data_IF_294532513666
#
_entry.id   IF_294532513666
#
_cell.length_a   1.000
_cell.length_b   1.000
_cell.length_c   1.000
_cell.angle_alpha   90.00
_cell.angle_beta   90.00
_cell.angle_gamma   90.00
#
_symmetry.space_group_name_H-M   'P 1'
#
loop_
_entity.id
_entity.type
_entity.pdbx_description
1 polymer ?
#
# COMPACT_ATOMS: atom_id res chain seq x y z
N UNK A 1 -27.20 -15.79 22.30
CA UNK A 1 -27.64 -17.69 22.55
C UNK A 1 -28.67 -17.80 21.60
N UNK A 2 -29.01 -19.33 21.15
CA UNK A 2 -30.16 -19.45 20.38
C UNK A 2 -29.88 -20.85 20.60
N UNK A 3 -31.26 -21.44 21.26
CA UNK A 3 -31.55 -22.77 21.75
C UNK A 3 -31.09 -23.03 23.03
N UNK A 4 -30.24 -22.25 23.84
CA UNK A 4 -29.43 -22.40 24.75
C UNK A 4 -28.13 -23.24 24.97
N UNK A 5 -27.88 -22.86 24.23
CA UNK A 5 -26.52 -23.07 23.02
C UNK A 5 -25.37 -21.22 22.76
N UNK A 6 -24.61 -21.44 23.32
CA UNK A 6 -23.37 -20.16 23.21
C UNK A 6 -22.87 -20.33 21.98
N UNK A 7 -23.56 -19.88 21.17
CA UNK A 7 -22.69 -19.78 19.73
C UNK A 7 -21.84 -18.53 19.88
N UNK A 8 -20.52 -18.95 19.79
CA UNK A 8 -19.81 -17.99 19.93
C UNK A 8 -19.71 -17.30 18.68
N UNK A 9 -20.39 -16.00 18.56
CA UNK A 9 -20.69 -14.94 17.68
C UNK A 9 -19.13 -13.77 17.98
N UNK A 10 -18.15 -14.08 16.57
CA UNK A 10 -17.10 -13.51 17.26
C UNK A 10 -17.49 -12.20 16.07
N UNK A 11 -18.00 -11.04 16.66
CA UNK A 11 -17.85 -9.66 16.31
C UNK A 11 -16.98 -9.43 15.86
N UNK A 12 -17.03 -8.79 14.77
CA UNK A 12 -15.79 -7.98 14.30
C UNK A 12 -15.14 -6.51 14.87
N UNK A 13 -14.40 -6.36 15.37
CA UNK A 13 -14.37 -5.08 16.46
C UNK A 13 -13.73 -3.88 15.39
N UNK A 14 -13.48 -4.91 14.28
CA UNK A 14 -12.44 -3.56 12.97
C UNK A 14 -13.20 -4.37 11.98
N UNK A 15 -13.91 -3.47 10.85
CA UNK A 15 -14.00 -3.43 9.49
C UNK A 15 -13.20 -3.02 8.61
N UNK A 16 -12.29 -3.52 7.92
CA UNK A 16 -12.10 -2.33 6.85
C UNK A 16 -12.99 -1.94 5.86
N UNK A 17 -12.87 -0.94 5.12
CA UNK A 17 -13.81 -0.41 4.07
C UNK A 17 -13.62 -1.31 3.03
N UNK A 18 -14.90 -1.30 2.20
CA UNK A 18 -15.51 -2.12 1.26
C UNK A 18 -15.04 -3.72 1.56
N UNK A 19 -14.96 -4.37 2.98
CA UNK A 19 -15.40 -5.18 3.09
C UNK A 19 -16.71 -5.82 4.24
N UNK A 20 -17.79 -6.65 2.79
CA UNK A 20 -18.85 -6.84 2.76
C UNK A 20 -18.80 -8.23 2.29
N UNK A 21 -19.66 -9.21 3.16
CA UNK A 21 -19.58 -10.50 3.38
C UNK A 21 -18.45 -11.20 2.90
N UNK A 22 -18.44 -12.75 3.49
CA UNK A 22 -17.65 -13.84 3.27
C UNK A 22 -17.13 -13.84 1.45
N UNK A 23 -15.60 -13.29 1.38
CA UNK A 23 -14.85 -13.77 -0.08
C UNK A 23 -13.49 -13.87 0.25
N UNK A 24 -13.15 -14.62 -0.57
CA UNK A 24 -11.64 -15.17 -0.87
C UNK A 24 -10.97 -14.54 -1.85
N UNK A 25 -9.86 -13.45 -1.30
CA UNK A 25 -8.67 -13.09 -2.40
C UNK A 25 -8.14 -14.01 -2.91
N UNK A 26 -7.58 -15.40 -2.04
CA UNK A 26 -6.63 -16.32 -2.55
C UNK A 26 -7.25 -16.85 -3.59
N UNK A 27 -8.88 -17.68 -3.71
CA UNK A 27 -9.58 -17.70 -4.15
C UNK A 27 -10.09 -17.55 -5.84
N UNK A 28 -10.02 -16.10 -6.02
CA UNK A 28 -9.95 -15.29 -6.81
C UNK A 28 -8.62 -15.47 -7.36
N UNK A 29 -7.73 -14.96 -6.66
CA UNK A 29 -6.43 -14.85 -7.63
C UNK A 29 -5.61 -16.28 -7.99
N UNK A 30 -5.85 -17.49 -7.24
CA UNK A 30 -5.81 -18.73 -7.74
C UNK A 30 -6.39 -19.17 -9.41
N UNK A 31 -7.96 -18.58 -9.52
CA UNK A 31 -8.87 -18.76 -10.71
C UNK A 31 -8.19 -18.28 -11.68
N UNK A 32 -7.73 -16.58 -11.20
CA UNK A 32 -7.26 -16.71 -12.75
C UNK A 32 -5.92 -16.62 -13.33
N UNK A 33 -5.03 -16.79 -12.23
CA UNK A 33 -3.54 -16.92 -12.30
C UNK A 33 -3.08 -18.34 -12.69
N UNK A 34 -4.31 -19.66 -12.28
CA UNK A 34 -3.42 -20.98 -13.07
C UNK A 34 -4.06 -20.89 -14.31
N UNK A 35 -5.20 -20.55 -14.63
CA UNK A 35 -5.69 -20.72 -16.17
C UNK A 35 -3.85 -19.87 -16.92
N UNK A 36 -4.09 -18.96 -16.70
CA UNK A 36 -3.01 -17.61 -17.29
C UNK A 36 -1.87 -18.61 -17.22
N UNK A 37 -1.18 -19.70 -16.03
CA UNK A 37 -0.07 -20.22 -16.20
C UNK A 37 0.23 -21.15 -17.33
N UNK A 38 -0.98 -21.84 -17.19
CA UNK A 38 -1.14 -23.08 -18.43
C UNK A 38 -1.32 -22.46 -19.41
N UNK A 39 -1.48 -21.54 -19.88
CA UNK A 39 -1.78 -21.23 -21.33
C UNK A 39 -1.97 -19.83 -21.68
N UNK A 40 -0.74 -19.10 -21.32
CA UNK A 40 -0.53 -17.56 -21.44
C UNK A 40 -1.07 -16.72 -22.90
N UNK A 41 -2.56 -16.63 -23.14
CA UNK A 41 -2.68 -15.30 -23.87
C UNK A 41 -2.71 -14.15 -23.50
N UNK A 42 -2.12 -13.50 -24.46
CA UNK A 42 -1.97 -12.08 -25.06
C UNK A 42 -2.65 -11.28 -24.66
N UNK A 43 -3.04 -10.12 -24.20
CA UNK A 43 -3.63 -9.31 -23.64
C UNK A 43 -3.85 -8.06 -25.47
N UNK A 44 -5.06 -7.61 -26.00
CA UNK A 44 -5.23 -6.45 -26.82
C UNK A 44 -4.64 -5.17 -25.89
N UNK A 45 -3.89 -4.21 -26.43
CA UNK A 45 -3.02 -3.14 -25.98
C UNK A 45 -4.13 -2.32 -25.86
N UNK A 46 -4.26 -1.74 -24.20
CA UNK A 46 -5.16 -0.96 -24.11
C UNK A 46 -3.93 0.07 -22.49
N UNK A 47 -4.25 1.29 -22.70
CA UNK A 47 -3.34 2.28 -21.88
C UNK A 47 -3.58 1.87 -20.64
N UNK A 48 -4.63 1.98 -19.98
CA UNK A 48 -5.23 1.50 -18.59
C UNK A 48 -4.91 0.23 -17.94
N UNK A 49 -5.08 -0.61 -19.04
CA UNK A 49 -5.02 -1.97 -18.32
C UNK A 49 -4.10 -2.99 -18.67
N UNK A 50 -3.11 -2.21 -19.47
CA UNK A 50 -2.51 -3.59 -20.01
C UNK A 50 -0.69 -2.65 -20.03
N UNK A 51 -0.43 -2.24 -18.63
CA UNK A 51 0.32 -1.28 -17.99
C UNK A 51 1.72 -1.95 -18.45
N UNK A 52 1.90 -3.55 -18.20
CA UNK A 52 3.31 -4.35 -18.51
C UNK A 52 3.18 -5.03 -19.71
N UNK A 53 2.19 -4.03 -21.19
CA UNK A 53 2.04 -4.88 -22.37
C UNK A 53 1.34 -5.88 -22.60
N UNK A 54 1.18 -7.10 -23.26
CA UNK A 54 0.08 -8.18 -23.67
C UNK A 54 0.32 -9.02 -23.06
N UNK A 55 1.26 -9.18 -21.68
CA UNK A 55 1.60 -10.35 -20.44
C UNK A 55 1.69 -9.51 -19.66
N UNK A 56 0.41 -8.65 -19.47
CA UNK A 56 -0.05 -7.78 -17.57
C UNK A 56 -0.46 -8.84 -17.34
N UNK A 57 -0.03 -9.56 -15.81
CA UNK A 57 -1.03 -10.38 -15.33
C UNK A 57 -2.58 -10.19 -14.90
N UNK A 58 -3.32 -11.24 -15.45
CA UNK A 58 -4.87 -11.14 -15.49
C UNK A 58 -5.68 -10.26 -14.05
N UNK A 59 -4.99 -10.77 -12.94
CA UNK A 59 -5.39 -9.98 -11.55
C UNK A 59 -4.96 -8.40 -11.36
N UNK A 60 -3.54 -8.25 -12.77
CA UNK A 60 -3.59 -6.60 -12.25
C UNK A 60 -4.19 -5.88 -13.20
N UNK A 61 -4.69 -6.66 -14.23
CA UNK A 61 -5.72 -6.18 -15.79
C UNK A 61 -6.81 -5.86 -14.94
N UNK A 62 -7.74 -6.83 -14.29
CA UNK A 62 -8.49 -6.72 -12.94
C UNK A 62 -8.70 -5.36 -12.11
N UNK A 63 -7.88 -5.07 -11.41
CA UNK A 63 -7.43 -4.07 -10.37
C UNK A 63 -7.10 -3.01 -11.61
N UNK A 64 -6.44 -3.11 -12.57
CA UNK A 64 -6.27 -1.35 -13.54
C UNK A 64 -7.58 -1.24 -14.15
N UNK A 65 -8.58 -2.46 -14.28
CA UNK A 65 -10.13 -1.91 -14.51
C UNK A 65 -11.02 -1.78 -13.99
N UNK A 66 -10.58 -1.22 -12.42
CA UNK A 66 -11.28 -1.40 -10.94
C UNK A 66 -10.98 -0.23 -10.64
N UNK A 67 -9.69 0.29 -10.77
CA UNK A 67 -8.59 1.65 -10.18
C UNK A 67 -9.48 2.65 -11.90
N UNK A 68 -9.43 2.76 -12.79
CA UNK A 68 -10.12 3.68 -13.89
C UNK A 68 -11.37 3.16 -13.99
N UNK A 69 -12.42 2.53 -13.88
CA UNK A 69 -13.55 2.64 -13.49
C UNK A 69 -14.50 2.54 -14.83
N UNK A 70 -13.64 0.95 -15.05
CA UNK A 70 -14.19 0.04 -16.49
C UNK A 70 -15.12 -0.33 -16.04
N UNK A 71 -16.20 -1.11 -17.25
CA UNK A 71 -17.10 -2.25 -16.75
C UNK A 71 -16.81 -3.42 -16.72
N UNK A 72 -17.03 -3.87 -15.31
CA UNK A 72 -16.60 -4.99 -15.19
C UNK A 72 -17.13 -6.18 -15.39
N UNK A 73 -17.74 -7.25 -15.92
CA UNK A 73 -18.28 -8.29 -15.50
C UNK A 73 -17.83 -10.36 -15.37
N UNK A 74 -18.10 -10.45 -14.16
CA UNK A 74 -17.82 -11.88 -13.75
C UNK A 74 -18.95 -12.70 -14.48
N UNK A 75 -18.60 -13.32 -15.28
CA UNK A 75 -19.37 -14.60 -15.70
C UNK A 75 -19.22 -16.13 -15.26
N UNK A 76 -20.17 -16.21 -14.51
CA UNK A 76 -20.43 -17.90 -13.85
C UNK A 76 -21.34 -18.60 -14.33
N UNK A 77 -21.31 -18.71 -16.10
CA UNK A 77 -22.10 -20.15 -16.81
C UNK A 77 -22.12 -21.03 -15.54
N UNK A 78 -23.66 -21.84 -15.47
CA UNK A 78 -23.12 -23.18 -14.80
C UNK A 78 -22.40 -23.39 -13.12
N UNK A 79 -22.47 -22.11 -12.76
CA UNK A 79 -21.89 -22.22 -11.20
C UNK A 79 -23.29 -21.34 -10.62
N UNK A 80 -23.15 -21.75 -9.38
CA UNK A 80 -24.07 -20.95 -8.31
C UNK A 80 -23.68 -19.51 -8.19
N UNK A 81 -25.07 -18.73 -8.13
CA UNK A 81 -24.79 -17.16 -8.03
C UNK A 81 -24.30 -16.69 -6.95
N UNK A 82 -23.84 -17.52 -5.76
CA UNK A 82 -23.23 -17.19 -4.75
C UNK A 82 -21.66 -17.13 -4.73
N UNK A 83 -21.41 -17.83 -5.68
CA UNK A 83 -19.75 -18.40 -5.81
C UNK A 83 -19.60 -17.06 -7.13
N UNK A 84 -20.34 -16.69 -8.08
CA UNK A 84 -20.29 -14.87 -8.79
C UNK A 84 -20.20 -13.85 -7.81
N UNK A 85 -21.14 -13.89 -6.82
CA UNK A 85 -21.19 -12.84 -5.80
C UNK A 85 -19.86 -12.73 -5.23
N UNK A 86 -19.23 -13.90 -4.85
CA UNK A 86 -18.03 -13.79 -3.53
C UNK A 86 -16.98 -13.29 -4.77
N UNK A 87 -16.84 -13.78 -5.97
CA UNK A 87 -15.68 -13.36 -6.59
C UNK A 87 -16.36 -11.68 -6.93
N UNK A 88 -17.38 -11.23 -7.28
CA UNK A 88 -17.75 -9.58 -7.47
C UNK A 88 -16.95 -8.79 -5.97
N UNK A 89 -17.59 -9.52 -5.06
CA UNK A 89 -17.25 -8.81 -3.78
C UNK A 89 -15.34 -9.01 -3.40
N UNK A 90 -15.24 -10.29 -4.08
CA UNK A 90 -13.48 -10.20 -3.59
C UNK A 90 -12.82 -9.09 -4.85
N UNK A 91 -13.06 -8.82 -6.07
CA UNK A 91 -12.36 -7.98 -6.95
C UNK A 91 -13.22 -6.25 -5.72
N UNK A 92 -13.77 -5.72 -5.46
CA UNK A 92 -13.99 -5.01 -4.45
C UNK A 92 -13.16 -4.60 -3.61
N UNK A 93 -12.47 -5.53 -2.99
CA UNK A 93 -11.96 -5.59 -1.12
C UNK A 93 -10.57 -5.80 -2.31
N UNK A 94 -10.20 -6.35 -3.34
CA UNK A 94 -8.80 -6.17 -3.95
C UNK A 94 -8.75 -4.77 -4.34
N UNK A 95 -9.22 -4.21 -5.43
CA UNK A 95 -9.25 -3.10 -5.62
C UNK A 95 -9.11 -1.84 -4.52
N UNK A 96 -9.79 -1.94 -3.23
CA UNK A 96 -10.10 -1.01 -2.33
C UNK A 96 -8.31 -1.17 -1.48
N UNK A 97 -8.38 -2.13 -1.43
CA UNK A 97 -6.83 -2.74 -0.27
C UNK A 97 -7.57 -2.44 1.26
N UNK A 98 -8.80 -2.15 1.49
CA UNK A 98 -9.05 -1.51 2.65
C UNK A 98 -8.73 -0.08 2.87
N UNK A 99 -8.23 0.83 2.11
CA UNK A 99 -7.67 1.99 2.13
C UNK A 99 -8.37 2.87 0.95
N UNK A 100 -8.94 2.71 0.00
CA UNK A 100 -9.58 3.42 -1.17
C UNK A 100 -10.84 2.82 -1.13
N UNK A 101 -11.98 3.68 -1.43
CA UNK A 101 -13.48 3.35 -1.15
C UNK A 101 -14.19 3.60 -2.11
N UNK A 102 -15.77 3.09 -2.44
CA UNK A 102 -16.63 3.34 -3.70
C UNK A 102 -16.91 2.39 -4.30
N UNK A 103 -16.23 0.96 -4.05
CA UNK A 103 -16.10 0.10 -4.99
C UNK A 103 -17.54 -0.58 -5.04
N UNK A 104 -18.24 -0.84 -4.11
CA UNK A 104 -19.20 -1.57 -3.45
C UNK A 104 -20.50 -0.61 -3.61
N UNK A 105 -20.41 0.70 -3.92
CA UNK A 105 -21.85 1.49 -4.14
C UNK A 105 -21.95 1.35 -5.92
N UNK A 106 -20.89 0.68 -6.44
CA UNK A 106 -21.48 0.47 -7.94
C UNK A 106 -21.17 -1.31 -8.37
N UNK A 107 -21.34 -2.05 -7.73
CA UNK A 107 -21.12 -3.60 -7.43
C UNK A 107 -22.60 -3.68 -7.56
N UNK A 108 -22.70 -4.66 -8.30
CA UNK A 108 -24.17 -5.65 -8.69
C UNK A 108 -23.75 -7.10 -8.45
N UNK A 109 -23.25 -7.86 -6.97
CA UNK A 109 -23.40 -8.78 -6.73
C UNK A 109 -23.57 -10.07 -7.84
N UNK A 110 -24.94 -9.67 -8.57
CA UNK A 110 -25.78 -10.58 -9.44
C UNK A 110 -26.08 -9.52 -10.19
N UNK A 111 -26.39 -9.66 -11.44
CA UNK A 111 -27.90 -8.38 -12.07
C UNK A 111 -28.20 -9.56 -13.65
N UNK A 112 -29.14 -9.51 -13.97
CA UNK A 112 -29.94 -10.28 -14.81
C UNK A 112 -29.92 -9.62 -16.46
N UNK A 113 -30.25 -10.19 -17.21
CA UNK A 113 -30.58 -9.14 -18.27
C UNK A 113 -31.27 -8.21 -19.08
N UNK A 114 -32.63 -8.14 -17.84
CA UNK A 114 -33.56 -7.61 -17.78
C UNK A 114 -32.90 -5.27 -17.70
N UNK A 115 -31.74 -5.51 -16.59
CA UNK A 115 -31.47 -4.51 -16.36
C UNK A 115 -29.76 -4.29 -16.93
N UNK A 116 -30.08 -4.52 -18.01
CA UNK A 116 -28.73 -4.57 -19.14
C UNK A 116 -28.69 -2.65 -19.43
N UNK A 117 -30.21 -2.22 -19.78
CA UNK A 117 -30.21 -0.70 -20.27
C UNK A 117 -29.68 0.40 -18.86
N UNK A 118 -30.04 0.14 -17.56
CA UNK A 118 -30.04 0.44 -16.37
C UNK A 118 -28.10 0.26 -16.15
N UNK A 119 -27.57 -0.97 -16.31
CA UNK A 119 -26.52 -1.23 -15.78
C UNK A 119 -25.74 -0.11 -16.50
N UNK A 120 -26.16 0.01 -18.07
CA UNK A 120 -25.04 0.88 -18.98
C UNK A 120 -24.84 2.52 -18.75
N UNK A 121 -26.25 2.80 -17.64
CA UNK A 121 -26.50 4.05 -17.14
C UNK A 121 -24.96 4.50 -16.06
N UNK A 122 -24.27 3.42 -15.45
CA UNK A 122 -23.30 3.40 -14.46
C UNK A 122 -22.50 3.71 -15.19
N UNK A 123 -21.25 4.71 -14.72
CA UNK A 123 -20.45 5.16 -15.74
C UNK A 123 -18.91 4.13 -15.69
N UNK A 124 -19.27 2.97 -14.75
CA UNK A 124 -18.05 1.77 -14.86
C UNK A 124 -18.95 1.39 -13.16
N UNK A 125 -19.35 -0.09 -13.56
CA UNK A 125 -19.61 -1.26 -12.88
C UNK A 125 -19.32 -2.36 -12.37
N UNK A 126 -19.25 -3.33 -11.30
CA UNK A 126 -18.38 -4.51 -10.99
C UNK A 126 -19.90 -5.27 -11.12
N UNK A 127 -20.23 -5.83 -12.30
CA UNK A 127 -21.20 -6.88 -11.95
C UNK A 127 -21.21 -8.52 -12.07
N UNK A 128 -21.78 -9.37 -11.46
CA UNK A 128 -22.01 -10.82 -11.73
C UNK A 128 -23.09 -11.34 -12.32
N UNK A 129 -22.51 -12.95 -13.31
CA UNK A 129 -23.76 -12.71 -14.36
C UNK A 129 -23.55 -14.14 -14.21
N UNK A 130 -24.65 -14.61 -14.72
CA UNK A 130 -24.63 -16.10 -15.36
C UNK A 130 -25.33 -16.89 -16.44
N UNK A 131 -25.68 -15.63 -17.17
CA UNK A 131 -26.20 -15.97 -18.64
C UNK A 131 -25.05 -15.71 -19.47
N UNK A 132 -24.94 -16.98 -20.31
CA UNK A 132 -23.58 -16.48 -21.27
C UNK A 132 -23.37 -15.40 -22.18
N UNK A 133 -25.19 -14.89 -22.91
CA UNK A 133 -25.24 -13.63 -23.51
C UNK A 133 -24.75 -12.61 -23.61
N UNK A 134 -23.88 -12.45 -22.32
CA UNK A 134 -22.76 -11.14 -21.96
C UNK A 134 -21.49 -11.49 -22.80
N UNK A 135 -21.16 -12.44 -22.85
CA UNK A 135 -20.13 -13.18 -23.62
C UNK A 135 -20.03 -12.45 -25.20
N UNK A 136 -21.79 -12.73 -25.93
CA UNK A 136 -21.79 -12.48 -27.19
C UNK A 136 -21.47 -10.53 -27.73
N UNK A 137 -21.79 -10.27 -26.82
CA UNK A 137 -21.98 -8.47 -26.25
C UNK A 137 -20.71 -7.74 -25.58
N UNK A 138 -19.32 -7.70 -26.61
CA UNK A 138 -18.68 -6.98 -26.00
C UNK A 138 -18.79 -5.48 -25.99
N UNK A 139 -19.99 -4.48 -26.71
CA UNK A 139 -20.23 -3.37 -26.29
C UNK A 139 -20.77 -3.27 -24.56
N UNK A 140 -21.59 -4.38 -24.18
CA UNK A 140 -21.83 -4.28 -22.59
C UNK A 140 -20.94 -4.21 -21.68
N UNK A 141 -19.72 -4.59 -21.66
CA UNK A 141 -18.39 -4.36 -20.66
C UNK A 141 -17.21 -4.20 -21.36
N UNK A 142 -16.35 -3.89 -20.73
CA UNK A 142 -15.00 -3.60 -21.03
C UNK A 142 -13.80 -4.45 -20.56
N UNK A 143 -14.25 -5.83 -19.57
CA UNK A 143 -13.23 -6.43 -19.10
C UNK A 143 -14.63 -7.41 -18.68
N UNK A 144 -14.07 -8.77 -18.89
CA UNK A 144 -14.89 -9.83 -18.48
C UNK A 144 -14.16 -10.92 -18.32
N UNK A 145 -14.36 -11.66 -17.03
CA UNK A 145 -13.80 -12.26 -16.10
C UNK A 145 -14.79 -13.56 -16.00
N UNK A 146 -14.37 -14.51 -16.72
CA UNK A 146 -14.95 -15.62 -16.70
C UNK A 146 -14.46 -17.05 -15.96
N UNK A 147 -15.21 -16.97 -15.13
CA UNK A 147 -14.99 -17.93 -13.79
C UNK A 147 -14.95 -19.31 -13.97
N UNK A 148 -15.99 -20.18 -14.81
CA UNK A 148 -15.58 -21.70 -15.00
C UNK A 148 -13.99 -21.71 -15.83
N UNK A 149 -13.56 -20.67 -16.83
CA UNK A 149 -12.44 -21.32 -17.89
C UNK A 149 -11.34 -20.58 -16.85
N UNK A 150 -11.42 -19.58 -15.84
CA UNK A 150 -10.49 -18.68 -15.48
C UNK A 150 -9.93 -17.38 -16.12
N UNK A 151 -10.20 -17.53 -17.28
CA UNK A 151 -10.12 -16.41 -18.49
C UNK A 151 -10.53 -15.11 -18.16
N UNK A 152 -9.37 -13.49 -18.39
CA UNK A 152 -9.56 -12.81 -18.40
C UNK A 152 -9.60 -12.35 -19.31
N UNK A 153 -10.77 -11.44 -20.56
CA UNK A 153 -11.07 -10.94 -21.59
C UNK A 153 -10.88 -9.67 -21.31
N UNK A 154 -10.62 -8.97 -22.37
CA UNK A 154 -10.78 -7.46 -22.77
C UNK A 154 -11.65 -7.14 -23.92
N UNK A 155 -12.38 -6.45 -23.99
CA UNK A 155 -13.69 -6.22 -24.95
C UNK A 155 -12.87 -5.86 -26.40
N UNK A 156 -13.64 -6.13 -27.00
CA UNK A 156 -12.84 -5.59 -28.89
C UNK A 156 -13.46 -3.93 -28.99
N UNK A 157 -14.22 -3.72 -28.34
CA UNK A 157 -15.31 -2.58 -28.46
C UNK A 157 -14.87 -1.28 -27.19
N UNK A 158 -13.60 -1.85 -26.27
CA UNK A 158 -13.20 -0.83 -25.50
C UNK A 158 -12.82 0.42 -25.74
N UNK A 159 -13.52 1.62 -25.36
CA UNK A 159 -13.10 2.89 -25.66
C UNK A 159 -11.77 2.92 -25.03
N UNK A 160 -10.79 3.42 -26.06
CA UNK A 160 -9.33 3.74 -26.19
C UNK A 160 -8.92 4.92 -24.67
N UNK A 161 -7.88 4.75 -24.39
CA UNK A 161 -7.79 5.96 -23.27
C UNK A 161 -7.46 6.91 -23.82
N UNK A 162 -8.12 8.17 -23.08
CA UNK A 162 -7.71 9.56 -23.77
C UNK A 162 -6.56 9.93 -23.70
N UNK A 163 -5.88 10.45 -24.20
CA UNK A 163 -4.60 11.46 -24.29
C UNK A 163 -4.82 12.66 -23.02
N UNK A 164 -4.02 12.55 -21.66
CA UNK A 164 -4.90 13.40 -20.86
C UNK A 164 -3.38 14.29 -20.74
N UNK A 165 -3.71 15.40 -20.07
CA UNK A 165 -2.90 16.90 -19.35
C UNK A 165 -1.84 16.13 -19.42
N UNK A 166 -1.97 15.75 -17.88
CA UNK A 166 -0.73 14.70 -17.53
C UNK A 166 0.14 14.16 -17.81
N UNK A 167 -0.23 13.05 -19.17
CA UNK A 167 0.36 12.25 -19.72
C UNK A 167 1.52 13.24 -20.60
N UNK A 168 0.80 14.33 -21.67
CA UNK A 168 1.45 15.31 -22.00
C UNK A 168 2.70 15.96 -21.69
N UNK A 169 2.63 16.73 -20.03
CA UNK A 169 3.69 16.87 -19.14
C UNK A 169 4.53 16.54 -18.57
N UNK A 170 4.31 15.33 -18.38
CA UNK A 170 5.63 14.40 -18.36
C UNK A 170 6.10 14.01 -18.77
N UNK A 171 5.99 14.10 -20.38
CA UNK A 171 6.75 13.01 -21.68
C UNK A 171 7.47 14.89 -22.00
N UNK A 172 6.70 15.73 -22.08
CA UNK A 172 7.47 17.24 -22.10
C UNK A 172 8.61 17.14 -21.05
N UNK A 173 8.42 17.15 -19.59
CA UNK A 173 9.22 17.17 -18.72
C UNK A 173 10.51 16.41 -18.80
N UNK A 174 9.63 15.18 -19.11
CA UNK A 174 10.92 14.07 -18.95
C UNK A 174 11.25 13.02 -20.50
N UNK A 175 11.57 13.86 -21.13
CA UNK A 175 11.70 13.48 -22.64
C UNK A 175 12.51 11.79 -22.85
N UNK A 176 13.33 11.91 -21.76
CA UNK A 176 14.52 10.55 -21.77
C UNK A 176 13.58 9.21 -21.76
N UNK A 177 11.97 9.37 -21.04
CA UNK A 177 11.22 8.32 -20.45
C UNK A 177 9.94 8.53 -20.92
N UNK A 178 9.74 9.29 -22.37
CA UNK A 178 8.76 9.60 -22.83
C UNK A 178 8.19 8.42 -23.72
N UNK A 179 9.03 7.78 -24.35
CA UNK A 179 8.94 6.31 -25.24
C UNK A 179 8.30 4.96 -24.06
N UNK A 180 8.43 5.55 -22.71
CA UNK A 180 8.18 4.13 -21.93
C UNK A 180 6.55 4.81 -21.70
N UNK A 181 6.00 5.86 -21.88
CA UNK A 181 4.66 6.15 -21.35
C UNK A 181 3.79 5.29 -22.02
N UNK A 182 2.35 4.64 -21.38
CA UNK A 182 1.24 3.78 -21.83
C UNK A 182 1.37 2.94 -22.26
N UNK A 183 2.80 2.02 -21.84
CA UNK A 183 2.71 0.26 -21.70
C UNK A 183 2.31 -0.27 -23.11
N UNK A 184 2.56 0.45 -24.55
CA UNK A 184 2.42 -0.18 -25.66
C UNK A 184 3.95 -0.03 -26.13
N UNK A 185 5.09 0.37 -25.29
CA UNK A 185 6.13 -0.21 -25.80
C UNK A 185 6.89 -1.48 -25.39
N UNK A 186 7.76 -2.85 -26.14
CA UNK A 186 8.00 -3.62 -26.22
C UNK A 186 9.07 -3.55 -24.93
N UNK A 187 9.23 -2.37 -24.46
CA UNK A 187 10.30 -2.41 -23.17
C UNK A 187 9.21 -2.24 -21.71
N UNK A 188 8.34 -1.47 -21.96
CA UNK A 188 7.59 -2.14 -20.20
C UNK A 188 7.39 -3.57 -20.44
N UNK A 189 7.21 -4.54 -21.58
CA UNK A 189 7.16 -5.70 -21.21
C UNK A 189 8.10 -6.72 -20.64
N UNK A 190 9.24 -6.29 -20.69
CA UNK A 190 10.53 -7.27 -20.38
C UNK A 190 11.06 -6.58 -18.77
N UNK A 191 10.69 -5.14 -18.76
CA UNK A 191 11.51 -4.45 -17.40
C UNK A 191 10.39 -4.27 -16.40
N UNK A 192 9.22 -4.96 -16.30
CA UNK A 192 8.65 -4.41 -15.03
C UNK A 192 8.55 -3.15 -14.60
N UNK A 193 8.23 -1.91 -15.05
CA UNK A 193 8.59 -0.93 -14.60
C UNK A 193 7.43 -0.01 -13.59
N UNK A 194 6.71 -1.00 -13.52
CA UNK A 194 5.96 -0.92 -12.39
C UNK A 194 6.09 -1.87 -11.36
N UNK A 195 6.55 -2.74 -11.31
CA UNK A 195 6.80 -3.37 -10.43
C UNK A 195 5.67 -5.08 -9.79
N UNK A 196 4.63 -4.78 -10.73
CA UNK A 196 3.58 -5.83 -10.75
C UNK A 196 3.68 -6.92 -11.32
N UNK A 197 4.49 -7.34 -12.35
CA UNK A 197 5.14 -8.85 -12.19
C UNK A 197 6.01 -9.44 -10.83
N UNK A 198 7.03 -8.77 -10.51
CA UNK A 198 7.62 -9.14 -8.69
C UNK A 198 6.30 -9.60 -7.44
N UNK A 199 5.42 -8.03 -7.69
CA UNK A 199 4.60 -8.28 -6.49
C UNK A 199 4.24 -9.65 -6.81
N UNK A 200 3.33 -9.72 -8.27
CA UNK A 200 2.40 -11.23 -8.62
C UNK A 200 3.09 -12.32 -8.21
N UNK A 201 4.24 -12.14 -8.37
CA UNK A 201 5.07 -13.56 -8.10
C UNK A 201 5.34 -13.68 -6.63
N UNK A 202 5.15 -12.97 -5.35
CA UNK A 202 5.18 -13.09 -4.09
C UNK A 202 4.25 -13.04 -4.01
N UNK A 203 2.99 -12.54 -4.34
CA UNK A 203 1.50 -13.38 -3.93
C UNK A 203 1.17 -14.73 -4.39
N UNK A 204 1.41 -15.65 -5.41
CA UNK A 204 1.32 -16.60 -5.73
C UNK A 204 2.69 -17.59 -4.77
N UNK A 205 3.74 -17.05 -4.56
CA UNK A 205 4.79 -17.89 -3.73
C UNK A 205 4.07 -17.77 -2.27
N UNK A 206 3.50 -16.47 -1.77
CA UNK A 206 2.83 -16.60 -0.68
C UNK A 206 1.25 -17.44 -0.66
N UNK A 207 0.82 -17.97 -1.78
CA UNK A 207 -0.20 -18.59 -1.53
C UNK A 207 0.26 -20.14 -2.04
N UNK A 208 1.11 -20.50 -2.64
CA UNK A 208 1.58 -21.84 -2.36
C UNK A 208 2.55 -22.26 -1.31
N UNK A 209 2.78 -21.19 -0.69
CA UNK A 209 3.53 -21.11 1.10
C UNK A 209 2.19 -21.40 2.26
N UNK A 210 0.71 -21.69 1.64
CA UNK A 210 -0.75 -21.45 2.04
C UNK A 210 -0.18 -20.72 3.42
N UNK A 211 0.34 -19.15 3.12
CA UNK A 211 -0.43 -18.43 4.02
C UNK A 211 -1.88 -17.83 3.87
N UNK A 212 -2.30 -17.46 5.14
CA UNK A 212 -3.61 -17.68 5.40
C UNK A 212 -4.07 -15.88 4.21
N UNK A 213 -5.42 -15.59 4.43
CA UNK A 213 -6.40 -14.51 3.75
C UNK A 213 -5.78 -13.40 4.16
N UNK A 214 -5.37 -13.09 5.53
CA UNK A 214 -5.34 -12.21 6.07
C UNK A 214 -3.86 -11.31 5.71
N UNK A 215 -2.85 -12.15 5.04
CA UNK A 215 -1.49 -11.96 4.63
C UNK A 215 -1.36 -11.43 3.25
N UNK A 216 -2.22 -12.33 2.29
CA UNK A 216 -2.50 -11.87 1.23
C UNK A 216 -2.99 -10.54 1.03
N UNK A 217 -4.53 -10.37 1.48
CA UNK A 217 -5.08 -9.13 1.94
C UNK A 217 -3.98 -7.80 2.15
N UNK A 218 -2.86 -8.00 3.09
CA UNK A 218 -2.12 -6.89 3.92
C UNK A 218 -1.54 -6.82 2.82
N UNK A 219 -0.98 -7.88 1.80
CA UNK A 219 0.04 -7.76 0.60
C UNK A 219 -0.43 -6.18 -0.24
N UNK A 220 -1.98 -6.60 -0.69
CA UNK A 220 -2.78 -5.96 -1.84
C UNK A 220 -3.12 -4.50 -1.17
N UNK A 221 -3.30 -4.21 0.09
CA UNK A 221 -3.00 -2.76 1.00
C UNK A 221 -1.84 -1.91 1.12
N UNK A 222 -0.44 -3.12 1.10
CA UNK A 222 0.23 -2.53 0.71
C UNK A 222 0.61 -1.92 -1.26
N UNK A 223 -0.08 -2.78 -1.77
CA UNK A 223 0.40 -2.00 -2.95
C UNK A 223 -0.58 -1.03 -3.43
N UNK A 224 -1.74 -1.10 -2.80
CA UNK A 224 -3.02 -0.09 -3.18
C UNK A 224 -1.95 1.71 -2.45
N UNK A 225 -1.62 1.54 -1.05
CA UNK A 225 -0.91 2.26 -0.74
C UNK A 225 0.49 2.84 -1.01
N UNK A 226 1.40 1.91 -1.92
CA UNK A 226 2.44 2.02 -2.79
C UNK A 226 1.84 2.92 -3.98
N UNK A 227 0.42 2.89 -4.69
CA UNK A 227 -0.20 3.39 -5.80
C UNK A 227 -0.34 4.26 -5.19
N UNK A 228 -1.21 4.87 -4.49
CA UNK A 228 -1.59 6.03 -3.89
C UNK A 228 -0.19 7.13 -3.84
N UNK A 229 0.75 6.74 -3.07
CA UNK A 229 1.92 7.97 -2.76
C UNK A 229 2.80 7.75 -4.04
N UNK A 230 2.96 6.74 -4.83
CA UNK A 230 3.28 7.02 -6.52
C UNK A 230 2.36 8.00 -7.22
N UNK A 231 0.98 7.99 -7.02
CA UNK A 231 0.30 9.27 -7.20
C UNK A 231 0.49 10.70 -7.30
N UNK A 232 0.70 10.80 -5.57
CA UNK A 232 0.86 11.95 -5.06
C UNK A 232 2.28 12.72 -5.51
N UNK A 233 3.07 11.97 -5.42
CA UNK A 233 4.60 12.56 -6.56
C UNK A 233 4.43 12.32 -7.59
N UNK A 234 3.83 11.97 -8.70
CA UNK A 234 3.28 12.18 -10.23
C UNK A 234 2.64 13.19 -10.16
N UNK A 235 1.48 14.25 -9.36
CA UNK A 235 0.68 15.14 -8.95
C UNK A 235 1.75 16.52 -8.72
N UNK A 236 2.57 16.19 -7.89
CA UNK A 236 3.46 17.37 -7.45
C UNK A 236 4.38 17.21 -8.69
N UNK A 237 4.60 16.17 -9.46
CA UNK A 237 6.10 15.82 -10.23
C UNK A 237 5.16 17.37 -11.42
N UNK A 238 4.10 16.76 -12.31
CA UNK A 238 3.21 16.95 -13.55
C UNK A 238 2.78 18.31 -13.10
N UNK A 239 1.85 18.32 -12.19
CA UNK A 239 0.90 19.69 -11.33
C UNK A 239 1.46 20.75 -10.57
N UNK A 240 2.58 20.45 -9.78
CA UNK A 240 3.30 21.27 -8.91
C UNK A 240 3.15 21.46 -7.91
N UNK A 241 1.52 20.30 -6.99
CA UNK A 241 1.19 20.31 -6.26
C UNK A 241 0.20 19.07 -6.34
N UNK A 242 -0.07 18.33 -5.56
CA UNK A 242 -1.03 16.75 -5.20
C UNK A 242 -2.46 17.07 -4.11
N UNK A 243 -3.53 16.75 -4.35
CA UNK A 243 -4.29 16.77 -4.05
C UNK A 243 -4.03 15.58 -2.70
N UNK A 244 -3.26 14.36 -3.09
CA UNK A 244 -3.24 13.10 -1.92
C UNK A 244 -2.19 13.98 -1.35
N UNK A 245 -1.79 15.28 -0.86
CA UNK A 245 -1.09 15.38 0.38
C UNK A 245 -1.12 16.48 0.81
N UNK A 246 -1.23 16.50 2.38
CA UNK A 246 -2.18 17.92 3.15
C UNK A 246 -1.36 18.53 3.81
N UNK A 247 -0.13 18.10 3.74
CA UNK A 247 1.31 18.46 4.19
C UNK A 247 1.74 19.94 3.81
N UNK A 248 1.37 20.57 3.33
CA UNK A 248 2.13 21.55 2.60
C UNK A 248 2.96 22.97 3.79
N UNK A 249 1.64 23.37 4.12
CA UNK A 249 1.81 24.73 5.15
C UNK A 249 2.19 24.86 5.95
N UNK A 250 2.00 23.99 7.40
CA UNK A 250 1.97 24.01 8.66
C UNK A 250 3.34 22.75 9.37
N UNK A 251 4.45 23.22 9.34
CA UNK A 251 5.45 23.64 10.44
C UNK A 251 6.90 24.21 10.05
N UNK A 252 7.40 25.19 10.34
CA UNK A 252 8.89 25.32 11.03
C UNK A 252 9.71 24.80 10.88
N UNK A 253 10.00 23.34 10.38
CA UNK A 253 10.82 22.29 10.28
C UNK A 253 12.32 22.38 10.20
N UNK A 254 12.71 23.39 9.48
CA UNK A 254 13.82 23.66 8.71
C UNK A 254 14.76 23.65 9.95
N UNK A 255 14.58 23.55 10.55
CA UNK A 255 15.82 22.96 11.52
C UNK A 255 16.08 21.61 11.64
N UNK A 256 16.02 20.47 11.28
CA UNK A 256 15.87 19.11 11.67
C UNK A 256 16.74 18.75 10.57
N UNK A 257 15.97 19.47 9.36
CA UNK A 257 16.35 18.85 7.97
C UNK A 257 16.18 17.98 7.25
N UNK A 258 15.00 16.78 8.10
CA UNK A 258 14.26 16.03 7.79
C UNK A 258 12.53 16.42 6.55
N UNK A 259 13.13 16.60 5.42
CA UNK A 259 12.44 17.21 4.61
C UNK A 259 11.58 16.14 3.61
N UNK A 260 10.58 16.00 2.81
CA UNK A 260 10.51 14.84 2.37
C UNK A 260 9.10 14.48 2.90
N UNK A 261 8.52 13.94 1.51
CA UNK A 261 6.98 12.94 1.95
C UNK A 261 6.79 12.43 0.51
N UNK A 262 5.88 11.31 0.60
CA UNK A 262 5.28 10.65 -0.25
C UNK A 262 6.26 9.61 -0.47
N UNK A 263 6.44 8.68 -1.87
CA UNK A 263 6.57 7.18 -1.76
C UNK A 263 8.20 7.04 -1.92
N UNK A 264 9.02 6.38 -1.36
CA UNK A 264 10.64 6.58 -1.48
C UNK A 264 11.23 5.33 -2.82
N UNK A 265 11.52 5.62 -3.52
CA UNK A 265 12.86 5.18 -4.53
C UNK A 265 14.04 5.56 -3.89
N UNK A 266 14.91 3.91 -4.80
CA UNK A 266 15.96 4.08 -4.10
C UNK A 266 17.39 5.11 -4.95
N UNK A 267 16.85 5.61 -6.31
CA UNK A 267 17.08 6.72 -6.89
C UNK A 267 16.06 6.85 -7.56
N UNK A 268 16.40 8.44 -8.52
CA UNK A 268 15.58 9.14 -9.14
C UNK A 268 15.43 8.55 -10.59
N UNK A 269 16.56 7.85 -11.19
CA UNK A 269 16.10 7.16 -12.51
C UNK A 269 15.08 6.26 -12.14
N UNK A 270 15.00 5.50 -10.89
CA UNK A 270 14.26 4.00 -10.43
C UNK A 270 12.68 4.96 -10.21
N UNK A 271 12.84 6.37 -9.46
CA UNK A 271 11.37 6.89 -9.63
C UNK A 271 10.64 7.45 -11.09
N UNK A 272 11.57 7.64 -11.78
CA UNK A 272 10.75 7.88 -13.56
C UNK A 272 10.76 7.13 -14.17
N UNK A 273 11.34 6.21 -14.31
CA UNK A 273 10.74 5.11 -15.11
C UNK A 273 9.45 4.20 -14.21
N UNK A 274 9.52 3.98 -13.32
CA UNK A 274 8.46 3.79 -12.41
C UNK A 274 7.07 4.77 -12.41
N UNK A 275 7.34 6.43 -12.37
CA UNK A 275 6.51 7.05 -12.59
C UNK A 275 6.18 6.95 -14.21
N UNK A 276 6.89 6.99 -14.88
CA UNK A 276 6.23 6.52 -16.87
C UNK A 276 5.73 5.16 -17.07
N UNK A 277 5.45 4.22 -16.34
CA UNK A 277 4.56 3.06 -15.99
C UNK A 277 3.41 3.09 -15.58
N UNK A 278 3.36 3.70 -14.81
CA UNK A 278 2.20 4.28 -14.03
C UNK A 278 1.38 5.30 -14.55
N UNK A 279 1.90 6.53 -15.22
CA UNK A 279 1.04 7.15 -15.72
C UNK A 279 -0.43 7.47 -16.57
N UNK A 280 -0.51 6.50 -17.05
CA UNK A 280 -1.99 6.13 -17.51
C UNK A 280 -3.05 5.45 -16.77
N UNK A 281 -2.53 4.72 -15.75
CA UNK A 281 -3.04 3.90 -14.48
C UNK A 281 -3.03 5.44 -13.37
N UNK A 282 -2.65 6.10 -13.05
CA UNK A 282 -2.47 7.49 -12.23
C UNK A 282 -3.95 8.14 -12.70
N UNK A 283 -3.19 8.70 -13.98
CA UNK A 283 -4.28 10.03 -14.84
C UNK A 283 -5.67 9.01 -15.07
N UNK A 284 -5.95 7.70 -15.41
CA UNK A 284 -6.93 6.94 -15.12
C UNK A 284 -7.77 7.03 -14.23
N UNK A 285 -7.67 6.89 -12.83
CA UNK A 285 -7.62 6.70 -11.76
C UNK A 285 -8.15 8.66 -10.92
N UNK A 286 -7.31 9.17 -11.43
CA UNK A 286 -7.24 10.58 -10.98
C UNK A 286 -9.03 11.40 -11.38
N UNK A 287 -9.65 10.47 -12.15
CA UNK A 287 -11.09 11.50 -12.77
C UNK A 287 -12.24 10.07 -11.96
N UNK A 288 -11.89 9.36 -11.45
CA UNK A 288 -13.08 8.24 -10.47
C UNK A 288 -13.31 8.62 -9.19
N UNK A 289 -14.39 8.08 -8.80
CA UNK A 289 -15.12 8.39 -8.16
C UNK A 289 -14.45 7.71 -6.43
N UNK A 290 -13.22 7.25 -6.88
CA UNK A 290 -12.48 6.22 -6.19
C UNK A 290 -11.67 7.52 -5.26
N UNK A 291 -10.66 7.95 -6.68
CA UNK A 291 -9.83 9.48 -6.04
C UNK A 291 -10.41 10.47 -5.49
N UNK A 292 -11.74 10.98 -5.58
CA UNK A 292 -12.15 11.86 -4.70
C UNK A 292 -13.16 11.09 -3.51
N UNK A 293 -13.43 10.12 -3.40
CA UNK A 293 -14.16 9.60 -2.02
C UNK A 293 -12.35 9.78 -1.18
N UNK A 294 -11.30 8.98 -1.42
CA UNK A 294 -9.75 8.99 -1.13
C UNK A 294 -9.32 10.65 -0.60
N UNK A 295 -9.41 11.20 -2.13
CA UNK A 295 -9.58 12.83 -1.27
C UNK A 295 -9.76 13.25 0.33
N UNK A 296 -11.56 13.06 0.21
CA UNK A 296 -12.17 13.27 1.49
C UNK A 296 -11.86 12.43 2.72
N UNK A 297 -11.23 11.23 2.37
CA UNK A 297 -10.77 10.10 3.36
C UNK A 297 -9.58 10.95 3.84
N UNK A 298 -8.36 11.39 3.52
CA UNK A 298 -7.19 11.94 3.50
C UNK A 298 -7.37 13.24 4.75
N UNK A 299 -8.54 14.17 4.19
CA UNK A 299 -8.71 15.51 4.92
C UNK A 299 -9.64 14.80 5.85
N UNK A 300 -10.23 13.92 6.23
CA UNK A 300 -10.28 13.23 7.49
C UNK A 300 -9.59 12.76 8.33
N UNK A 301 -8.60 12.34 7.86
CA UNK A 301 -7.59 11.55 8.45
C UNK A 301 -6.55 12.41 8.99
N UNK A 302 -6.36 13.49 8.28
CA UNK A 302 -5.40 14.82 8.95
C UNK A 302 -5.80 15.45 10.11
N UNK A 303 -7.17 15.67 10.32
CA UNK A 303 -7.70 16.42 11.48
C UNK A 303 -7.19 15.49 12.56
N UNK A 304 -7.52 14.27 12.80
CA UNK A 304 -6.95 13.43 13.49
C UNK A 304 -5.47 12.90 13.97
N UNK A 305 -4.84 13.06 12.96
CA UNK A 305 -3.57 12.73 12.63
C UNK A 305 -2.28 12.95 14.31
N UNK A 306 -1.63 12.29 14.55
CA UNK A 306 -1.08 12.58 16.10
C UNK A 306 0.01 13.61 15.41
N UNK A 307 0.84 13.43 14.45
CA UNK A 307 2.08 14.25 14.00
C UNK A 307 1.27 14.70 12.68
N UNK A 308 1.88 15.92 12.78
CA UNK A 308 1.46 16.86 11.31
C UNK A 308 2.44 17.43 11.00
N UNK A 309 2.60 17.77 9.74
CA UNK A 309 3.66 18.08 8.78
C UNK A 309 4.97 17.25 8.92
N UNK A 310 5.24 15.71 9.63
CA UNK A 310 5.69 14.62 9.39
C UNK A 310 5.64 13.70 9.11
N UNK A 311 6.20 13.46 7.84
CA UNK A 311 5.64 11.73 7.17
C UNK A 311 6.98 11.06 7.34
N UNK A 312 6.52 10.23 8.84
CA UNK A 312 6.61 8.76 9.53
C UNK A 312 7.39 7.56 8.42
N UNK A 313 6.50 7.89 7.47
CA UNK A 313 6.13 6.54 6.74
C UNK A 313 7.20 6.81 5.54
N UNK A 314 7.51 8.03 5.14
CA UNK A 314 8.57 8.42 3.65
C UNK A 314 9.93 8.00 5.36
N UNK A 315 10.17 8.88 6.53
CA UNK A 315 11.11 8.63 6.80
C UNK A 315 11.73 7.40 6.84
N UNK A 316 10.81 6.59 7.40
CA UNK A 316 10.84 5.08 7.53
C UNK A 316 11.24 4.51 6.47
N UNK A 317 10.65 4.58 4.93
CA UNK A 317 10.84 4.12 4.17
C UNK A 317 12.63 4.50 3.28
N UNK A 318 12.67 5.79 3.50
CA UNK A 318 14.16 6.13 3.48
C UNK A 318 15.15 5.54 4.13
N UNK A 319 14.96 5.10 5.40
CA UNK A 319 16.51 3.92 6.13
C UNK A 319 15.85 2.61 5.30
N UNK A 320 15.07 1.97 4.70
CA UNK A 320 14.56 1.13 4.06
C UNK A 320 14.97 0.69 3.10
N UNK A 321 15.18 1.67 1.75
CA UNK A 321 15.33 1.92 0.58
C UNK A 321 16.50 2.42 0.09
N UNK A 322 16.60 3.64 0.65
CA UNK A 322 18.04 4.43 0.35
C UNK A 322 19.23 4.27 1.42
N UNK A 323 20.48 4.53 0.00
CA UNK A 323 21.61 4.32 0.54
C UNK A 323 21.99 5.72 1.42
N UNK A 324 21.78 5.89 2.62
CA UNK A 324 21.98 7.52 3.60
C UNK A 324 23.18 7.42 3.58
N UNK A 325 23.80 8.75 3.79
CA UNK A 325 25.38 8.62 4.23
C UNK A 325 25.14 9.33 5.84
N UNK A 326 25.95 9.30 6.78
CA UNK A 326 25.77 8.74 8.28
C UNK A 326 25.13 10.55 8.86
N UNK A 327 25.37 11.67 7.90
CA UNK A 327 24.43 12.70 8.49
C UNK A 327 22.90 12.49 7.91
N UNK A 328 22.63 12.14 6.67
CA UNK A 328 21.26 12.56 6.61
C UNK A 328 20.61 11.18 7.36
N UNK A 329 21.68 10.11 7.40
CA UNK A 329 20.63 8.89 8.68
C UNK A 329 20.63 9.59 10.22
N UNK A 330 21.13 10.64 10.93
CA UNK A 330 21.38 10.94 12.32
C UNK A 330 20.00 11.76 12.03
N UNK A 331 19.88 13.20 10.97
CA UNK A 331 18.91 13.35 11.08
C UNK A 331 17.35 12.75 11.25
N UNK A 332 16.81 11.72 10.14
CA UNK A 332 16.00 10.82 10.65
C UNK A 332 16.32 10.28 12.26
N UNK A 333 17.22 9.83 12.61
CA UNK A 333 17.16 9.34 14.24
C UNK A 333 16.98 10.37 14.87
N UNK A 334 17.37 11.65 14.97
CA UNK A 334 17.08 12.24 16.05
C UNK A 334 15.69 12.75 15.89
N UNK A 335 15.04 13.20 14.69
CA UNK A 335 13.74 13.85 14.22
C UNK A 335 12.73 12.30 15.03
N UNK A 336 12.92 11.19 14.82
CA UNK A 336 12.14 10.33 15.56
C UNK A 336 12.21 9.80 16.93
N UNK A 337 13.09 10.08 17.65
CA UNK A 337 13.14 10.30 18.92
C UNK A 337 12.66 11.67 19.27
N UNK A 338 12.80 12.61 18.56
CA UNK A 338 12.07 14.07 19.14
C UNK A 338 10.69 13.90 18.97
N UNK A 339 10.08 13.33 18.05
CA UNK A 339 8.78 13.57 17.39
C UNK A 339 8.29 12.69 17.97
N UNK A 340 8.25 11.20 18.59
CA UNK A 340 7.76 9.82 18.43
C UNK A 340 7.45 10.14 19.94
N UNK A 341 6.77 10.30 20.91
CA UNK A 341 6.63 10.57 22.55
C UNK A 341 5.42 10.09 23.03
N UNK A 342 4.31 10.09 22.94
CA UNK A 342 2.89 9.69 23.18
C UNK A 342 2.42 8.53 22.54
N UNK A 343 1.20 8.13 23.50
CA UNK A 343 0.72 6.76 23.05
C UNK A 343 0.58 6.97 21.74
N UNK A 344 -0.06 7.85 21.19
CA UNK A 344 -0.62 7.72 19.79
C UNK A 344 0.06 7.62 18.94
N UNK A 345 1.42 8.45 18.94
CA UNK A 345 2.60 8.58 17.71
C UNK A 345 3.04 7.47 17.90
N UNK A 346 3.65 6.49 19.20
CA UNK A 346 3.94 5.46 18.84
C UNK A 346 3.28 4.39 18.00
N UNK A 347 1.74 4.59 18.14
CA UNK A 347 0.71 3.43 17.74
C UNK A 347 1.04 4.00 16.12
N UNK A 348 1.02 5.59 15.63
CA UNK A 348 0.94 5.80 14.54
C UNK A 348 2.85 5.11 13.60
N UNK A 349 3.36 5.59 14.62
CA UNK A 349 4.96 4.95 14.39
C UNK A 349 5.18 2.82 13.79
N UNK A 350 4.92 2.51 15.03
CA UNK A 350 3.79 1.16 14.54
C UNK A 350 3.05 0.56 13.31
N UNK A 351 2.28 1.39 12.93
CA UNK A 351 1.57 1.08 11.92
C UNK A 351 2.68 1.53 10.66
N UNK A 352 3.86 2.04 10.59
CA UNK A 352 4.18 2.39 8.97
C UNK A 352 5.46 1.16 9.25
N UNK A 353 6.01 0.63 10.46
CA UNK A 353 6.84 -0.17 10.99
C UNK A 353 6.15 -2.11 10.70
N UNK A 354 5.47 -2.42 9.80
CA UNK A 354 4.90 -3.53 10.17
C UNK A 354 5.89 -4.44 10.14
N UNK A 355 5.55 -5.83 10.54
CA UNK A 355 6.50 -7.01 10.96
C UNK A 355 6.50 -7.40 9.62
N UNK A 356 5.93 -7.21 8.31
CA UNK A 356 6.28 -7.81 7.08
C UNK A 356 7.19 -6.64 6.31
N UNK A 357 7.80 -5.36 6.61
CA UNK A 357 8.50 -4.78 6.44
C UNK A 357 9.60 -5.12 7.57
N UNK A 358 9.99 -6.02 8.39
CA UNK A 358 11.55 -6.13 9.19
C UNK A 358 10.91 -5.29 10.44
N UNK A 359 10.38 -4.67 11.03
CA UNK A 359 9.30 -4.05 11.97
C UNK A 359 9.92 -3.26 12.51
N UNK A 360 11.13 -3.42 13.66
CA UNK A 360 11.60 -2.25 14.14
C UNK A 360 12.87 -2.20 13.81
N UNK A 361 13.29 -3.22 12.83
CA UNK A 361 15.13 -3.42 12.41
C UNK A 361 16.25 -1.99 11.96
N UNK A 362 14.76 -1.55 11.31
CA UNK A 362 15.57 -0.26 10.45
C UNK A 362 15.49 0.66 11.40
N UNK A 363 15.03 0.70 12.97
CA UNK A 363 15.13 1.73 13.61
C UNK A 363 16.28 1.06 14.35
N UNK A 364 16.00 -0.25 14.87
CA UNK A 364 17.48 -0.51 15.33
C UNK A 364 18.69 -0.40 15.14
N UNK A 365 19.13 -0.34 13.91
CA UNK A 365 20.01 0.38 13.39
C UNK A 365 20.90 1.53 13.15
N UNK A 366 20.23 2.24 13.88
CA UNK A 366 20.48 3.62 14.94
C UNK A 366 21.14 3.58 16.39
N UNK A 367 21.13 1.67 16.95
CA UNK A 367 21.84 1.85 17.83
C UNK A 367 23.37 1.45 17.39
N UNK A 368 23.34 1.19 16.21
CA UNK A 368 24.96 1.11 15.48
C UNK A 368 25.36 2.56 14.61
N UNK A 369 24.75 3.10 15.27
CA UNK A 369 25.33 4.45 13.83
C UNK A 369 26.37 5.29 15.12
N UNK A 370 27.41 5.57 13.65
CA UNK A 370 28.61 6.09 14.13
C UNK A 370 28.77 7.24 15.07
N UNK A 371 27.70 8.06 15.33
CA UNK A 371 27.20 8.62 16.46
C UNK A 371 26.64 8.41 17.50
N UNK A 372 27.63 9.01 18.75
CA UNK A 372 26.92 8.46 20.01
C UNK A 372 25.53 8.86 20.31
N UNK A 373 25.28 10.04 19.90
CA UNK A 373 23.61 11.33 20.18
C UNK A 373 22.98 9.90 19.69
N UNK A 374 23.13 9.58 18.35
CA UNK A 374 21.93 8.84 17.76
C UNK A 374 21.92 7.47 18.16
N UNK A 375 22.78 6.95 18.71
CA UNK A 375 23.11 5.68 19.23
C UNK A 375 21.76 5.70 20.68
N UNK A 376 22.61 6.53 21.59
CA UNK A 376 21.63 7.01 22.94
C UNK A 376 20.02 7.33 22.64
N UNK A 377 20.11 7.96 21.75
CA UNK A 377 18.54 8.61 21.24
C UNK A 377 17.17 7.49 20.99
N UNK A 378 18.07 6.82 20.47
CA UNK A 378 17.61 5.38 19.61
C UNK A 378 17.39 4.45 20.63
N UNK A 379 18.21 4.52 21.54
CA UNK A 379 17.86 3.69 22.65
C UNK A 379 16.74 3.77 23.26
N UNK A 380 16.95 5.24 23.55
CA UNK A 380 15.72 5.83 24.39
C UNK A 380 14.32 5.64 24.28
N UNK A 381 14.29 6.04 22.56
CA UNK A 381 13.05 5.78 21.70
C UNK A 381 12.68 4.22 21.90
N UNK A 382 13.52 2.77 21.61
CA UNK A 382 13.36 1.52 22.08
C UNK A 382 12.90 1.39 23.14
N UNK A 383 13.34 1.97 24.05
CA UNK A 383 12.65 1.53 25.40
C UNK A 383 11.28 2.20 25.64
N UNK A 384 10.79 3.58 25.01
CA UNK A 384 9.30 4.01 25.09
C UNK A 384 8.56 2.91 24.52
N UNK A 385 8.88 2.43 23.26
CA UNK A 385 8.15 1.64 22.36
C UNK A 385 8.25 0.39 23.55
N UNK A 386 9.02 -0.33 23.84
CA UNK A 386 9.30 -1.65 24.45
C UNK A 386 8.04 -1.51 25.92
N UNK A 387 7.94 -0.31 26.87
CA UNK A 387 7.29 0.22 27.55
C UNK A 387 5.74 0.06 26.92
N UNK A 388 5.23 0.49 25.66
CA UNK A 388 3.90 0.87 25.23
C UNK A 388 3.54 -0.86 24.88
N UNK A 389 2.10 -0.60 25.32
CA UNK A 389 1.56 -2.00 25.34
C UNK A 389 1.78 -2.71 24.11
N UNK A 390 1.00 -1.91 22.87
CA UNK A 390 1.36 -2.40 21.38
C UNK A 390 2.60 -3.05 21.12
N UNK A 391 3.75 -1.75 21.66
CA UNK A 391 5.04 -1.58 21.16
C UNK A 391 5.84 -3.23 21.61
N UNK A 392 5.43 -3.39 22.78
CA UNK A 392 6.23 -4.88 23.61
C UNK A 392 5.95 -6.04 22.39
N UNK A 393 4.84 -5.65 21.37
CA UNK A 393 4.95 -7.03 20.44
C UNK A 393 6.58 -6.96 19.25
N UNK A 394 6.50 -5.80 18.93
CA UNK A 394 7.51 -5.35 17.90
C UNK A 394 8.79 -5.30 18.69
N UNK A 395 9.37 -4.98 20.00
CA UNK A 395 10.16 -5.13 20.92
C UNK A 395 10.66 -6.42 20.96
N UNK A 396 9.71 -7.49 20.67
CA UNK A 396 9.91 -8.65 20.89
C UNK A 396 10.28 -9.34 19.87
N UNK A 397 10.12 -8.75 18.66
CA UNK A 397 10.43 -9.00 17.22
C UNK A 397 11.86 -8.53 17.10
N UNK A 398 12.06 -7.58 17.90
CA UNK A 398 13.90 -7.70 17.83
C UNK A 398 15.12 -8.61 18.41
N UNK A 399 15.93 -8.72 16.71
CA UNK A 399 16.85 -9.82 16.88
C UNK A 399 17.75 -9.51 18.23
N UNK A 400 18.33 -11.03 18.84
CA UNK A 400 19.05 -10.75 19.89
C UNK A 400 20.39 -9.92 20.19
N UNK A 401 20.93 -9.40 18.73
CA UNK A 401 22.50 -9.20 18.69
C UNK A 401 21.41 -7.06 19.16
N UNK A 402 20.22 -6.95 18.12
CA UNK A 402 19.87 -5.49 18.08
C UNK A 402 19.24 -5.12 19.88
N UNK A 403 19.12 -6.36 20.40
CA UNK A 403 19.23 -6.76 21.87
C UNK A 403 20.28 -6.14 23.00
N UNK A 404 21.33 -6.86 22.56
CA UNK A 404 22.72 -6.74 23.24
C UNK A 404 23.25 -5.58 23.03
N UNK A 405 23.32 -4.92 22.06
CA UNK A 405 23.74 -3.58 21.90
C UNK A 405 22.63 -2.36 22.28
N UNK A 406 21.35 -2.89 22.48
CA UNK A 406 20.25 -1.70 23.27
C UNK A 406 21.09 -1.88 24.81
N UNK A 407 20.93 -3.41 25.43
CA UNK A 407 21.87 -3.21 26.54
C UNK A 407 22.74 -2.58 26.87
N UNK A 408 24.03 -2.71 26.07
CA UNK A 408 25.36 -2.18 26.38
C UNK A 408 25.27 -0.33 26.36
N UNK A 409 24.15 0.06 25.49
CA UNK A 409 24.34 1.54 25.25
C UNK A 409 23.95 1.86 26.86
N UNK A 410 22.41 1.31 27.40
CA UNK A 410 21.95 1.93 28.19
C UNK A 410 22.91 1.52 29.57
N UNK A 411 23.47 0.54 29.80
CA UNK A 411 24.78 0.23 30.89
C UNK A 411 25.80 1.65 30.81
N UNK A 412 26.27 1.88 29.55
CA UNK A 412 27.39 2.99 29.27
C UNK A 412 26.57 4.41 29.66
N UNK A 413 24.87 4.96 29.60
CA UNK A 413 24.37 5.57 29.67
C UNK A 413 24.06 5.71 30.89
N UNK A 414 23.80 4.85 31.77
CA UNK A 414 24.11 4.77 33.14
C UNK A 414 24.98 5.37 34.23
N UNK A 415 25.96 4.55 33.38
CA UNK A 415 27.56 4.43 34.23
C UNK A 415 27.62 6.25 34.03
N UNK A 416 27.75 6.74 32.61
CA UNK A 416 27.91 8.08 32.46
C UNK A 416 26.96 8.63 33.47
N UNK A 417 25.93 8.60 33.37
CA UNK A 417 24.73 9.16 34.65
C UNK A 417 25.14 9.67 36.12
N UNK A 418 25.48 8.54 36.15
CA UNK A 418 26.15 8.33 38.24
C UNK A 418 27.37 8.91 37.76
N UNK A 419 28.36 9.02 37.10
CA UNK A 419 29.35 9.71 36.68
C UNK A 419 29.29 11.20 37.08
N UNK A 420 28.15 11.64 36.41
CA UNK A 420 27.82 12.86 36.31
C UNK A 420 27.11 13.39 37.92
N UNK A 421 26.29 12.80 38.05
CA UNK A 421 25.41 12.66 39.42
C UNK A 421 26.35 13.22 40.61
N UNK A 422 27.37 12.19 40.44
CA UNK A 422 28.77 11.84 41.95
C UNK A 422 29.70 13.28 41.16
N UNK A 423 29.81 14.12 40.28
CA UNK A 423 30.56 15.32 39.60
C UNK A 423 29.85 16.22 40.22
N UNK A 424 28.26 16.29 40.38
CA UNK A 424 28.06 17.31 40.98
C UNK A 424 27.04 17.55 41.96
N UNK A 425 27.65 16.53 43.27
CA UNK A 425 27.47 16.14 44.42
C UNK A 425 26.43 15.97 44.91
N UNK A 426 25.61 15.37 43.88
CA UNK A 426 24.45 14.93 44.17
C UNK A 426 23.53 13.60 44.65
N UNK A 427 24.89 12.98 45.02
CA UNK A 427 24.64 11.69 46.30
C UNK A 427 24.67 11.94 47.45
N UNK A 428 23.27 11.58 48.41
CA UNK A 428 23.30 11.80 49.86
C UNK A 428 24.24 10.61 49.97
N UNK A 429 25.33 11.06 51.49
CA UNK A 429 26.29 10.24 51.57
C UNK A 429 25.20 8.70 52.75
N UNK A 430 25.31 8.17 52.28
CA UNK A 430 24.59 7.17 52.52
C UNK A 430 25.16 5.43 52.82
N UNK A 431 26.41 5.73 52.56
CA UNK A 431 27.34 4.38 52.75
C UNK A 431 28.58 4.58 53.17
N UNK A 432 28.69 5.96 54.63
CA UNK A 432 30.03 6.47 55.29
C UNK A 432 29.60 5.88 56.66
N UNK A 433 28.09 4.86 56.82
CA UNK A 433 28.26 4.58 58.71
C UNK A 433 27.69 2.76 57.71
N UNK A 434 28.50 1.76 58.00
CA UNK A 434 29.26 0.42 58.78
C UNK A 434 30.23 0.47 58.33
N UNK A 435 31.40 0.80 59.60
CA UNK A 435 32.83 0.07 59.93
C UNK A 435 32.22 -0.94 61.01
#
# INVERSE_FOLDING_TARGET
MYKGIPIPIKIPVAVMPETVGDFSLIKLIQKFSESHGKAVQPFPLHAHLTTNGPNTHPIIVLANALLTQKRVIFLGHNLPSGEVAEAVLAACALASGGTLRGFTRHAFPYTDLTKIDDLLNVPGFIAGVTNPTFELHPEWWDVLCDLPTGKVKISSKIEPATVTEGMVYFQQQNPSFAGLVGGTSRISAETDLTGDQAFMQDILKSIAARRGERVIRAKWRDWVIKFTRIAAAFEEGVYGASALYIGGDDLDMGSTGVNGHGYVWVDEPSRQKELAGNVTRIEGWRNTRSYYSFIQDLAQIYTIRPLKGLDLHHMHDRLRTQRLNPAQSREIYIAFSKYIFSYDEICLFLSVAPESHAGLFYLALGLFHKDREVRTRTADLLERIGEHEAGQHWWKGLSRFEKLAYMRIRRETDADMRTKLEKEGLIPELERRIS
#
